data_IF_828415852249
#
_entry.id   IF_828415852249
#
_cell.length_a   1.000
_cell.length_b   1.000
_cell.length_c   1.000
_cell.angle_alpha   90.00
_cell.angle_beta   90.00
_cell.angle_gamma   90.00
#
_symmetry.space_group_name_H-M   'P 1'
#
loop_
_entity.id
_entity.type
_entity.pdbx_description
1 polymer ?
#
# COMPACT_ATOMS: atom_id res chain seq x y z
N UNK A 1 17.04 -47.54 4.68
CA UNK A 1 17.24 -46.27 4.27
C UNK A 1 16.11 -45.13 5.17
N UNK A 2 16.13 -44.12 6.23
CA UNK A 2 15.23 -43.42 6.38
C UNK A 2 14.88 -42.42 5.30
N UNK A 3 13.50 -42.25 4.81
CA UNK A 3 13.21 -41.60 3.93
C UNK A 3 13.40 -40.43 4.98
N UNK A 4 13.75 -39.25 4.17
CA UNK A 4 13.94 -37.59 4.32
C UNK A 4 12.41 -37.33 4.33
N UNK A 5 11.78 -36.93 5.43
CA UNK A 5 10.32 -35.89 5.68
C UNK A 5 11.03 -34.64 4.87
N UNK A 6 10.27 -34.10 3.45
CA UNK A 6 10.08 -33.08 3.56
C UNK A 6 10.15 -31.91 4.33
N UNK A 7 11.14 -31.32 4.68
CA UNK A 7 11.24 -30.14 5.72
C UNK A 7 10.59 -28.65 5.03
N UNK A 8 9.63 -28.38 3.82
CA UNK A 8 9.54 -27.53 3.15
C UNK A 8 8.00 -27.11 3.56
N UNK A 9 7.80 -26.27 4.38
CA UNK A 9 6.12 -25.71 3.59
C UNK A 9 6.75 -24.47 3.08
N UNK A 10 6.91 -24.87 1.45
CA UNK A 10 7.08 -23.82 0.63
C UNK A 10 6.57 -23.11 0.15
N UNK A 11 6.06 -21.59 0.31
CA UNK A 11 5.31 -20.51 0.09
C UNK A 11 5.44 -20.30 -1.04
N UNK A 12 6.70 -20.92 -2.00
CA UNK A 12 6.75 -20.41 -3.28
C UNK A 12 6.54 -22.26 -4.18
N UNK A 13 5.85 -22.84 -4.82
CA UNK A 13 5.44 -23.85 -5.64
C UNK A 13 6.71 -24.07 -6.60
N UNK A 14 6.93 -22.74 -7.40
CA UNK A 14 8.35 -22.86 -8.34
C UNK A 14 9.32 -23.27 -7.55
N UNK A 15 9.60 -23.02 -5.93
CA UNK A 15 10.96 -23.52 -5.14
C UNK A 15 11.04 -24.63 -5.00
N UNK A 16 9.54 -24.96 -4.97
CA UNK A 16 9.61 -26.88 -4.54
C UNK A 16 9.78 -27.63 -5.84
N UNK A 17 9.20 -26.93 -7.04
CA UNK A 17 9.66 -27.69 -8.52
C UNK A 17 10.77 -27.32 -8.71
N UNK A 18 11.62 -26.42 -8.72
CA UNK A 18 13.26 -26.59 -8.72
C UNK A 18 13.92 -26.94 -7.61
N UNK A 19 13.69 -27.35 -6.66
CA UNK A 19 14.48 -28.22 -5.64
C UNK A 19 14.13 -29.86 -6.34
N UNK A 20 12.89 -30.48 -6.21
CA UNK A 20 12.36 -31.51 -6.93
C UNK A 20 12.90 -31.86 -8.08
N UNK A 21 13.58 -31.06 -8.89
CA UNK A 21 13.68 -31.65 -10.47
C UNK A 21 15.35 -31.27 -10.35
N UNK A 22 16.09 -30.70 -9.33
CA UNK A 22 17.40 -30.91 -9.12
C UNK A 22 17.97 -32.53 -8.32
N UNK A 23 17.08 -32.61 -7.52
CA UNK A 23 16.77 -33.91 -6.91
C UNK A 23 16.92 -35.16 -7.37
N UNK A 24 16.08 -34.93 -8.75
CA UNK A 24 15.54 -36.30 -9.60
C UNK A 24 16.54 -35.74 -10.62
N UNK A 25 17.23 -34.91 -10.91
CA UNK A 25 18.76 -34.84 -12.06
C UNK A 25 19.73 -35.68 -10.99
N UNK A 26 20.27 -35.15 -9.86
CA UNK A 26 21.42 -35.95 -9.45
C UNK A 26 20.59 -37.90 -8.68
N UNK A 27 19.85 -37.85 -8.60
CA UNK A 27 19.55 -39.39 -8.52
C UNK A 27 20.03 -40.06 -10.22
N UNK A 28 19.35 -39.09 -11.42
CA UNK A 28 20.20 -39.65 -12.56
C UNK A 28 21.21 -39.77 -12.95
N UNK A 29 22.44 -38.64 -12.42
CA UNK A 29 23.69 -38.64 -12.73
C UNK A 29 23.60 -39.75 -11.53
N UNK A 30 23.71 -40.08 -10.47
CA UNK A 30 24.15 -41.19 -9.60
C UNK A 30 24.14 -42.40 -10.07
N UNK A 31 23.07 -42.68 -10.91
CA UNK A 31 22.51 -43.67 -11.85
C UNK A 31 23.22 -44.41 -12.43
N UNK A 32 23.50 -43.15 -13.47
CA UNK A 32 24.33 -43.60 -14.55
C UNK A 32 25.65 -43.65 -14.26
N UNK A 33 26.35 -42.75 -13.83
CA UNK A 33 27.96 -43.44 -12.93
C UNK A 33 28.22 -44.71 -12.19
N UNK A 34 27.27 -45.60 -12.07
CA UNK A 34 27.26 -46.58 -11.52
C UNK A 34 27.28 -47.74 -12.62
N UNK A 35 26.70 -47.60 -13.99
CA UNK A 35 26.62 -48.23 -14.77
C UNK A 35 27.96 -47.84 -15.78
N UNK A 36 29.01 -47.59 -15.36
CA UNK A 36 30.13 -47.08 -16.29
C UNK A 36 31.61 -47.81 -15.98
N UNK A 37 31.45 -49.09 -15.17
CA UNK A 37 32.89 -49.51 -13.86
C UNK A 37 32.58 -50.72 -14.65
N UNK A 38 33.17 -51.09 -15.97
CA UNK A 38 33.46 -52.36 -16.62
C UNK A 38 34.02 -52.44 -17.70
N UNK A 39 35.57 -52.49 -18.08
CA UNK A 39 36.44 -52.80 -18.93
C UNK A 39 37.96 -51.90 -18.87
N UNK A 40 38.75 -53.11 -18.86
CA UNK A 40 40.23 -52.17 -19.17
C UNK A 40 40.96 -52.54 -20.81
N UNK A 41 41.98 -52.26 -20.71
CA UNK A 41 43.19 -52.55 -21.04
C UNK A 41 44.25 -50.94 -21.65
N UNK A 42 45.39 -51.75 -21.23
CA UNK A 42 46.74 -51.11 -21.21
C UNK A 42 47.15 -50.16 -22.29
N UNK A 43 48.46 -49.50 -22.55
CA UNK A 43 49.60 -48.77 -23.03
C UNK A 43 49.08 -48.33 -24.41
N UNK A 44 50.07 -47.47 -24.89
CA UNK A 44 51.29 -46.72 -24.11
C UNK A 44 52.02 -45.69 -24.97
N UNK A 45 52.42 -44.60 -24.09
CA UNK A 45 53.63 -43.90 -24.67
C UNK A 45 52.77 -42.63 -25.64
N UNK A 46 53.59 -41.53 -25.69
CA UNK A 46 53.74 -39.92 -26.15
C UNK A 46 54.03 -39.14 -26.02
N UNK A 47 55.10 -38.17 -26.01
CA UNK A 47 55.83 -36.84 -25.36
C UNK A 47 57.11 -36.90 -26.02
N UNK A 48 57.72 -35.66 -25.92
CA UNK A 48 57.02 -33.86 -25.33
C UNK A 48 56.31 -33.32 -26.27
N UNK A 49 57.12 -31.64 -26.47
CA UNK A 49 57.94 -31.06 -25.37
C UNK A 49 58.10 -29.77 -25.84
N UNK A 50 57.88 -28.64 -24.95
CA UNK A 50 58.90 -27.31 -25.29
C UNK A 50 57.57 -26.02 -25.98
N UNK A 51 57.70 -24.60 -25.55
CA UNK A 51 58.50 -23.74 -24.53
C UNK A 51 58.23 -22.87 -24.91
N UNK A 52 58.66 -21.90 -23.29
CA UNK A 52 58.46 -20.04 -23.24
C UNK A 52 57.32 -19.64 -23.03
N UNK A 53 57.09 -19.21 -21.54
CA UNK A 53 58.23 -17.99 -21.11
C UNK A 53 57.24 -16.80 -21.22
N UNK A 54 56.61 -15.93 -20.48
CA UNK A 54 56.46 -14.49 -20.09
C UNK A 54 55.80 -14.07 -19.13
N UNK A 55 56.27 -12.69 -18.49
CA UNK A 55 55.86 -12.42 -16.90
C UNK A 55 54.95 -10.96 -17.19
N UNK A 56 54.32 -10.32 -16.23
CA UNK A 56 53.50 -9.89 -16.01
C UNK A 56 53.75 -8.30 -16.15
N UNK A 57 52.59 -7.47 -15.86
CA UNK A 57 52.23 -6.18 -15.07
C UNK A 57 51.51 -5.08 -15.51
N UNK A 58 50.17 -4.39 -14.82
CA UNK A 58 49.78 -2.90 -14.64
C UNK A 58 49.95 -2.05 -15.65
N UNK A 59 48.66 -1.21 -15.93
CA UNK A 59 48.17 0.06 -16.63
C UNK A 59 47.06 0.42 -16.15
N UNK A 60 46.61 1.50 -16.08
CA UNK A 60 45.97 2.32 -15.23
C UNK A 60 45.19 3.37 -15.58
N UNK A 61 43.77 3.76 -15.57
CA UNK A 61 42.79 4.64 -15.90
C UNK A 61 42.78 5.52 -16.82
N UNK A 62 40.87 6.48 -17.20
CA UNK A 62 41.05 6.81 -18.23
C UNK A 62 39.22 7.09 -18.53
N UNK A 63 38.82 8.61 -18.27
CA UNK A 63 37.15 8.89 -18.15
C UNK A 63 36.99 8.97 -19.71
N UNK A 64 35.87 8.89 -20.12
CA UNK A 64 35.49 9.87 -21.22
C UNK A 64 33.54 9.34 -21.28
N UNK A 65 32.87 10.03 -21.73
CA UNK A 65 31.52 10.06 -21.95
C UNK A 65 30.89 10.52 -23.37
N UNK A 66 30.36 10.53 -23.97
CA UNK A 66 29.59 11.77 -25.05
C UNK A 66 28.66 10.74 -25.76
N UNK A 67 27.57 11.79 -26.25
CA UNK A 67 26.20 10.86 -26.68
C UNK A 67 25.90 11.22 -28.60
N UNK A 68 25.56 10.00 -29.29
CA UNK A 68 24.80 10.94 -29.98
C UNK A 68 23.00 10.03 -30.06
N UNK A 69 21.97 10.82 -29.63
CA UNK A 69 21.35 12.25 -30.64
C UNK A 69 20.60 11.88 -31.36
N UNK A 70 19.09 11.87 -31.35
CA UNK A 70 17.98 11.43 -33.09
C UNK A 70 18.19 11.79 -33.85
N UNK A 71 17.55 10.97 -34.57
CA UNK A 71 16.18 11.66 -35.46
C UNK A 71 16.06 10.89 -36.87
N UNK A 72 15.24 10.72 -37.75
CA UNK A 72 13.23 10.84 -37.80
C UNK A 72 12.67 10.00 -37.90
N UNK A 73 11.31 10.19 -38.06
CA UNK A 73 10.30 9.42 -38.65
C UNK A 73 9.20 9.45 -37.70
N UNK A 74 8.08 9.61 -38.25
CA UNK A 74 6.33 8.97 -37.75
C UNK A 74 5.51 8.83 -39.04
N UNK A 75 4.32 9.00 -39.17
CA UNK A 75 3.19 8.36 -37.70
C UNK A 75 2.93 7.14 -38.18
N UNK A 76 1.43 6.96 -37.41
CA UNK A 76 0.28 6.05 -38.34
C UNK A 76 0.07 4.68 -38.48
N UNK A 77 -0.93 4.13 -38.32
CA UNK A 77 -2.43 3.85 -37.51
C UNK A 77 -2.73 2.78 -37.36
N UNK A 78 -4.02 2.81 -36.76
CA UNK A 78 -4.96 2.11 -36.64
C UNK A 78 -5.05 0.78 -37.44
N UNK A 79 -5.03 -0.50 -37.56
CA UNK A 79 -6.59 -1.51 -37.76
C UNK A 79 -5.86 -2.72 -37.09
N UNK A 80 -7.22 -3.30 -36.95
CA UNK A 80 -7.39 -4.72 -36.38
C UNK A 80 -7.53 -5.41 -37.44
N UNK A 81 -6.84 -6.70 -37.29
CA UNK A 81 -7.20 -8.14 -38.27
C UNK A 81 -8.03 -8.82 -37.89
N UNK A 82 -9.23 -9.46 -38.45
CA UNK A 82 -10.33 -10.12 -38.60
C UNK A 82 -9.34 -11.69 -38.71
N UNK A 83 -10.08 -12.80 -37.37
CA UNK A 83 -9.45 -14.23 -37.58
C UNK A 83 -9.94 -14.78 -39.09
N UNK A 84 -9.15 -15.32 -39.76
CA UNK A 84 -8.76 -16.27 -41.08
C UNK A 84 -8.88 -17.39 -40.88
N UNK A 85 -9.47 -18.70 -41.94
CA UNK A 85 -10.47 -19.72 -41.64
C UNK A 85 -9.98 -20.80 -41.18
N UNK A 86 -10.44 -21.81 -40.82
CA UNK A 86 -10.69 -23.48 -40.60
C UNK A 86 -10.50 -23.55 -41.81
N UNK A 87 -9.87 -24.42 -42.57
CA UNK A 87 -9.62 -25.62 -43.82
C UNK A 87 -8.77 -26.71 -43.03
N UNK A 88 -9.06 -28.00 -43.67
CA UNK A 88 -7.99 -28.96 -42.92
C UNK A 88 -7.45 -29.95 -44.02
N UNK A 89 -6.91 -30.98 -43.93
CA UNK A 89 -6.28 -31.87 -44.45
C UNK A 89 -5.56 -32.89 -43.38
N UNK A 90 -4.99 -34.18 -43.57
CA UNK A 90 -3.76 -35.01 -43.93
C UNK A 90 -3.63 -35.59 -41.97
N UNK A 91 -4.54 -37.10 -41.88
CA UNK A 91 -3.62 -37.71 -41.19
C UNK A 91 -3.29 -38.39 -39.78
N UNK A 92 -3.58 -39.01 -39.11
CA UNK A 92 -2.96 -38.95 -38.31
C UNK A 92 -1.68 -40.22 -38.23
N UNK A 93 -0.76 -39.50 -38.30
CA UNK A 93 0.85 -40.14 -38.19
C UNK A 93 0.83 -41.19 -37.01
N UNK A 94 1.03 -42.51 -37.31
CA UNK A 94 0.52 -43.50 -36.95
C UNK A 94 2.61 -43.62 -35.48
N UNK A 95 2.21 -43.13 -34.74
CA UNK A 95 3.76 -43.08 -33.70
C UNK A 95 3.82 -44.40 -33.00
N UNK A 96 4.54 -45.16 -33.48
CA UNK A 96 4.94 -46.32 -32.88
C UNK A 96 5.17 -46.71 -31.78
N UNK A 97 4.98 -47.42 -30.55
CA UNK A 97 5.07 -48.07 -29.28
C UNK A 97 6.00 -47.63 -29.14
N UNK A 98 6.74 -47.16 -28.27
CA UNK A 98 8.39 -46.78 -27.96
C UNK A 98 8.23 -48.10 -26.38
N UNK A 99 9.23 -48.52 -26.96
CA UNK A 99 9.91 -49.72 -25.44
C UNK A 99 10.04 -49.12 -24.20
N UNK A 100 9.58 -49.54 -23.25
CA UNK A 100 10.04 -49.15 -21.73
C UNK A 100 11.39 -49.31 -21.21
N UNK A 101 11.75 -48.41 -20.84
CA UNK A 101 13.25 -48.13 -20.41
C UNK A 101 13.84 -46.99 -20.58
N UNK A 102 13.70 -45.74 -21.03
CA UNK A 102 13.87 -44.60 -20.82
C UNK A 102 12.77 -43.58 -20.30
N UNK A 103 13.23 -43.23 -18.98
CA UNK A 103 12.26 -42.35 -17.84
C UNK A 103 13.25 -40.95 -18.35
N UNK A 104 12.83 -40.14 -19.54
CA UNK A 104 13.42 -38.79 -20.09
C UNK A 104 13.38 -38.05 -18.84
N UNK A 105 14.48 -37.14 -18.52
CA UNK A 105 14.24 -35.95 -17.36
C UNK A 105 12.99 -35.61 -17.43
N UNK A 106 12.35 -35.59 -16.19
CA UNK A 106 10.49 -34.71 -16.17
C UNK A 106 11.08 -32.43 -16.43
N UNK A 107 10.56 -32.21 -17.48
CA UNK A 107 11.25 -31.09 -17.95
C UNK A 107 10.66 -29.94 -16.51
N UNK A 108 11.18 -29.08 -15.65
CA UNK A 108 10.69 -28.26 -15.06
C UNK A 108 9.35 -27.39 -15.79
N UNK A 109 8.75 -27.26 -16.54
CA UNK A 109 7.39 -26.75 -17.29
C UNK A 109 6.45 -27.81 -17.09
N UNK A 110 6.87 -29.16 -17.34
CA UNK A 110 5.94 -30.54 -17.07
C UNK A 110 5.48 -30.61 -15.61
N UNK A 111 6.74 -30.61 -14.72
CA UNK A 111 6.80 -31.07 -13.20
C UNK A 111 5.73 -29.88 -12.72
N UNK A 112 5.88 -28.14 -13.24
CA UNK A 112 5.12 -27.17 -12.20
C UNK A 112 3.73 -27.96 -12.74
N UNK A 113 3.50 -27.94 -14.04
CA UNK A 113 2.26 -28.22 -14.69
C UNK A 113 1.23 -29.83 -13.74
N UNK A 114 1.84 -30.23 -13.17
CA UNK A 114 1.83 -31.67 -12.78
C UNK A 114 1.25 -31.38 -10.78
N UNK A 115 1.91 -30.22 -10.63
CA UNK A 115 2.02 -29.99 -9.43
C UNK A 115 0.70 -29.18 -9.21
N UNK A 116 0.76 -28.33 -10.13
CA UNK A 116 -0.79 -27.16 -10.04
C UNK A 116 -1.85 -28.22 -10.14
N UNK A 117 -2.31 -29.32 -11.49
CA UNK A 117 -2.97 -30.02 -11.36
C UNK A 117 -3.72 -31.15 -10.18
N UNK A 118 -2.56 -31.28 -9.33
CA UNK A 118 -2.99 -32.22 -8.51
C UNK A 118 -3.86 -30.81 -7.23
N UNK A 119 -3.69 -29.40 -7.38
CA UNK A 119 -4.26 -28.20 -6.48
C UNK A 119 -5.30 -28.09 -7.19
N UNK A 120 -5.72 -28.74 -8.18
CA UNK A 120 -7.08 -28.63 -9.26
C UNK A 120 -7.08 -27.09 -10.47
N UNK A 121 -5.86 -26.51 -10.68
CA UNK A 121 -5.01 -25.64 -11.31
C UNK A 121 -5.10 -26.40 -12.85
N UNK A 122 -5.51 -26.06 -14.00
CA UNK A 122 -5.10 -26.25 -15.38
C UNK A 122 -4.14 -26.54 -15.91
N UNK A 123 -3.61 -25.29 -15.42
CA UNK A 123 -2.07 -24.80 -16.32
C UNK A 123 -1.24 -24.14 -15.11
N UNK A 124 -0.10 -24.13 -15.24
CA UNK A 124 0.72 -23.08 -13.99
C UNK A 124 0.56 -21.38 -14.28
N UNK A 125 0.52 -21.42 -15.51
CA UNK A 125 0.34 -20.04 -15.97
C UNK A 125 -1.23 -19.52 -15.51
N UNK A 126 -2.07 -20.73 -15.39
CA UNK A 126 -3.41 -20.13 -14.38
C UNK A 126 -3.58 -20.23 -13.35
N UNK A 127 -2.69 -20.86 -12.72
CA UNK A 127 -1.78 -20.98 -11.21
C UNK A 127 -1.78 -19.63 -10.56
N UNK A 128 -0.53 -18.74 -11.77
CA UNK A 128 -0.19 -17.48 -11.09
C UNK A 128 -1.17 -16.39 -11.85
N UNK A 129 -1.94 -16.23 -12.24
CA UNK A 129 -3.12 -15.58 -12.97
C UNK A 129 -4.04 -15.45 -11.70
N UNK A 130 -4.33 -16.18 -11.23
CA UNK A 130 -5.37 -17.00 -10.32
C UNK A 130 -4.96 -15.97 -8.97
N UNK A 131 -3.25 -16.81 -8.64
CA UNK A 131 -2.80 -15.19 -7.64
C UNK A 131 -2.62 -14.47 -7.57
N UNK A 132 -1.97 -13.52 -9.03
CA UNK A 132 -1.95 -12.25 -9.08
C UNK A 132 -3.28 -11.63 -9.59
N UNK A 133 -4.60 -11.95 -9.24
CA UNK A 133 -5.97 -11.41 -9.18
C UNK A 133 -6.28 -11.49 -7.65
N UNK A 134 -5.90 -12.52 -6.88
CA UNK A 134 -5.73 -12.34 -5.49
C UNK A 134 -5.17 -11.40 -4.96
N UNK A 135 -3.82 -10.95 -5.28
CA UNK A 135 -3.16 -9.97 -4.82
C UNK A 135 -3.63 -8.71 -5.04
N UNK A 136 -4.35 -8.34 -6.47
CA UNK A 136 -4.52 -7.54 -6.69
C UNK A 136 -6.02 -6.75 -6.25
N UNK A 137 -6.64 -7.86 -6.16
CA UNK A 137 -8.42 -7.81 -4.80
C UNK A 137 -7.63 -7.14 -3.60
N UNK A 138 -6.94 -7.74 -2.85
CA UNK A 138 -6.40 -7.39 -1.42
C UNK A 138 -5.55 -6.20 -1.90
N UNK A 139 -5.02 -5.81 -2.48
CA UNK A 139 -4.44 -4.55 -2.85
C UNK A 139 -5.54 -3.43 -2.98
N UNK A 140 -6.49 -3.79 -3.74
CA UNK A 140 -7.94 -2.76 -4.00
C UNK A 140 -8.66 -2.76 -2.28
N UNK A 141 -8.41 -4.06 -1.75
CA UNK A 141 -9.78 -4.13 -0.32
C UNK A 141 -9.17 -3.82 0.76
N UNK A 142 -7.75 -3.18 0.65
CA UNK A 142 -6.47 -2.88 1.47
C UNK A 142 -7.09 -1.86 1.69
N UNK A 143 -7.00 -1.08 3.12
CA UNK A 143 -7.50 0.91 3.22
C UNK A 143 -6.11 1.64 2.74
N UNK A 144 -6.53 2.59 2.18
CA UNK A 144 -4.83 3.26 1.67
C UNK A 144 -4.33 3.73 2.58
N UNK A 145 -3.09 3.35 2.92
CA UNK A 145 -2.61 3.75 3.84
C UNK A 145 -2.46 5.41 3.99
N UNK A 146 -3.22 5.70 5.28
CA UNK A 146 -3.59 7.35 5.20
C UNK A 146 -2.14 8.21 5.27
N UNK A 147 -2.74 8.93 4.52
CA UNK A 147 -1.14 9.87 3.81
C UNK A 147 -0.56 10.35 5.44
N UNK A 148 0.85 10.42 5.32
CA UNK A 148 1.64 10.66 6.62
C UNK A 148 1.34 11.51 7.64
N UNK A 149 0.48 11.46 8.53
CA UNK A 149 0.18 12.27 9.21
C UNK A 149 0.36 13.45 9.98
N UNK A 150 0.69 14.33 9.69
CA UNK A 150 1.17 15.91 9.75
C UNK A 150 1.45 15.84 10.96
N UNK A 151 3.34 16.43 11.70
CA UNK A 151 3.44 16.49 12.86
C UNK A 151 2.66 17.21 13.30
N UNK A 152 1.92 16.80 14.56
CA UNK A 152 1.34 18.12 15.04
C UNK A 152 1.83 19.55 16.05
N UNK A 153 2.03 20.36 15.34
CA UNK A 153 2.75 21.73 16.12
C UNK A 153 1.60 21.44 17.84
N UNK A 154 1.58 20.89 18.69
CA UNK A 154 1.17 21.32 20.41
C UNK A 154 1.06 22.95 20.82
N UNK A 155 2.25 23.25 20.38
CA UNK A 155 2.75 24.74 20.61
C UNK A 155 1.76 25.96 19.71
N UNK A 156 0.84 25.51 18.76
CA UNK A 156 0.35 25.95 18.25
C UNK A 156 -1.45 26.00 18.64
N UNK A 157 -1.18 25.07 18.88
CA UNK A 157 -2.57 24.04 19.55
C UNK A 157 -3.05 24.77 20.96
N UNK A 158 -1.53 24.53 21.45
CA UNK A 158 -1.85 24.84 23.19
C UNK A 158 -2.31 26.78 23.11
N UNK A 159 -1.65 27.83 22.19
CA UNK A 159 -1.47 28.86 21.82
C UNK A 159 -3.13 29.71 21.18
N UNK A 160 -3.75 28.36 20.75
CA UNK A 160 -5.25 28.55 20.49
C UNK A 160 -6.13 28.24 21.27
N UNK A 161 -5.90 27.67 22.26
CA UNK A 161 -6.64 27.36 23.48
C UNK A 161 -6.64 28.15 24.74
N UNK A 162 -5.64 28.80 24.93
CA UNK A 162 -5.66 29.94 25.53
C UNK A 162 -6.51 31.28 24.62
N UNK A 163 -6.91 31.40 23.67
CA UNK A 163 -8.17 32.02 23.81
C UNK A 163 -9.86 32.00 24.14
N UNK A 164 -9.85 30.34 24.50
CA UNK A 164 -11.34 30.08 24.77
C UNK A 164 -11.29 29.89 26.47
N UNK A 165 -12.68 30.83 26.89
CA UNK A 165 -13.01 30.56 28.06
C UNK A 165 -12.73 29.40 29.39
N UNK A 166 -13.15 29.36 30.53
CA UNK A 166 -13.09 28.39 31.46
C UNK A 166 -14.36 27.27 30.72
N UNK A 167 -15.94 27.99 30.16
CA UNK A 167 -16.71 27.50 29.80
C UNK A 167 -16.28 27.04 28.64
N UNK A 168 -15.32 26.94 27.97
CA UNK A 168 -15.40 26.46 26.63
C UNK A 168 -15.85 27.53 25.75
N UNK A 169 -16.04 28.43 25.70
CA UNK A 169 -16.45 29.44 24.39
C UNK A 169 -15.23 30.45 24.21
N UNK A 170 -15.45 30.71 23.22
CA UNK A 170 -14.08 31.91 22.48
C UNK A 170 -14.32 33.24 22.83
N UNK A 171 -13.68 33.02 24.19
CA UNK A 171 -13.49 34.30 24.74
C UNK A 171 -12.66 35.54 24.28
N UNK A 172 -11.92 35.77 22.99
CA UNK A 172 -11.35 36.43 22.86
C UNK A 172 -11.05 36.39 21.23
N UNK A 173 -11.12 36.69 19.84
CA UNK A 173 -10.55 36.58 18.45
C UNK A 173 -9.18 36.51 18.44
N UNK A 174 -8.37 36.08 18.14
CA UNK A 174 -6.76 35.60 18.06
C UNK A 174 -6.25 37.04 16.47
N UNK A 175 -5.65 37.75 16.70
CA UNK A 175 -4.79 38.56 16.04
C UNK A 175 -4.54 37.78 15.11
N UNK A 176 -3.96 36.63 14.89
CA UNK A 176 -2.78 35.81 13.76
C UNK A 176 -3.58 34.87 13.32
N UNK A 177 -4.05 35.04 12.16
CA UNK A 177 -5.29 34.20 10.78
C UNK A 177 -4.23 32.75 10.86
N UNK A 178 -3.48 31.84 11.43
CA UNK A 178 -2.86 30.65 11.79
C UNK A 178 -4.15 29.80 13.15
N UNK A 179 -3.79 30.76 13.93
CA UNK A 179 -5.09 30.95 15.38
C UNK A 179 -6.32 31.12 15.11
N UNK A 180 -6.52 32.05 14.32
CA UNK A 180 -8.05 32.41 13.65
C UNK A 180 -8.72 31.02 12.96
N UNK A 181 -7.83 30.46 11.91
CA UNK A 181 -8.18 29.23 11.42
C UNK A 181 -8.28 27.97 12.39
N UNK A 182 -7.60 27.85 13.36
CA UNK A 182 -7.65 26.55 14.21
C UNK A 182 -9.45 27.18 15.25
N UNK A 183 -9.15 28.41 15.44
CA UNK A 183 -10.33 28.90 16.36
C UNK A 183 -11.68 28.19 15.63
N UNK A 184 -11.73 28.83 14.42
CA UNK A 184 -13.03 29.02 13.44
C UNK A 184 -13.17 27.22 13.26
N UNK A 185 -12.42 25.82 13.73
CA UNK A 185 -12.82 24.70 13.57
C UNK A 185 -13.40 24.77 14.52
N UNK A 186 -13.80 25.31 15.52
CA UNK A 186 -14.59 24.69 16.53
C UNK A 186 -15.91 25.25 16.41
N UNK A 187 -15.83 26.25 16.04
CA UNK A 187 -17.08 26.82 15.71
C UNK A 187 -17.89 26.09 14.78
N UNK A 188 -17.30 25.88 13.65
CA UNK A 188 -17.38 24.62 12.23
C UNK A 188 -18.04 23.58 13.36
N UNK A 189 -17.25 22.92 14.03
CA UNK A 189 -17.46 21.26 14.75
C UNK A 189 -18.92 21.78 15.60
N UNK A 190 -19.10 22.91 15.92
CA UNK A 190 -20.17 23.04 16.46
C UNK A 190 -21.94 23.48 15.77
N UNK A 191 -21.85 23.64 14.48
CA UNK A 191 -22.56 24.00 13.40
C UNK A 191 -23.24 22.47 13.28
N UNK A 192 -24.50 21.87 12.96
CA UNK A 192 -25.33 21.16 12.58
C UNK A 192 -25.19 19.92 10.98
N UNK A 193 -24.47 18.70 11.08
CA UNK A 193 -23.89 18.39 10.10
C UNK A 193 -25.10 18.02 8.83
N UNK A 194 -25.04 17.97 7.77
CA UNK A 194 -25.63 17.86 6.74
C UNK A 194 -27.10 19.06 6.60
N UNK A 195 -27.71 19.57 7.68
CA UNK A 195 -28.40 20.49 7.63
C UNK A 195 -28.37 21.93 6.85
N UNK A 196 -29.64 22.26 6.43
CA UNK A 196 -29.82 23.74 6.08
C UNK A 196 -30.10 24.27 7.11
N UNK A 197 -29.76 26.06 7.38
CA UNK A 197 -29.41 26.91 8.36
C UNK A 197 -30.56 27.84 7.78
N UNK A 198 -31.68 28.26 8.77
CA UNK A 198 -31.76 29.90 8.34
C UNK A 198 -30.88 30.84 8.57
N UNK A 199 -30.70 32.43 8.33
CA UNK A 199 -30.06 33.31 8.57
C UNK A 199 -29.76 32.85 10.37
N UNK A 200 -30.70 33.10 11.32
CA UNK A 200 -31.38 32.99 12.84
C UNK A 200 -30.54 31.84 13.25
N UNK A 201 -30.88 30.86 12.73
CA UNK A 201 -30.50 29.32 13.40
C UNK A 201 -28.34 29.32 13.35
N UNK A 202 -28.53 29.90 12.16
CA UNK A 202 -26.37 30.08 11.67
C UNK A 202 -26.10 31.03 12.25
N UNK A 203 -26.65 32.40 13.20
CA UNK A 203 -26.66 33.56 13.69
C UNK A 203 -26.47 33.39 15.56
N UNK A 204 -27.83 32.06 15.73
CA UNK A 204 -27.98 31.64 17.04
C UNK A 204 -26.83 30.59 17.59
N UNK A 205 -26.67 29.52 17.00
CA UNK A 205 -25.52 28.54 16.77
C UNK A 205 -23.94 29.43 16.79
N UNK A 206 -23.52 30.51 15.99
CA UNK A 206 -22.67 31.28 15.93
C UNK A 206 -21.95 31.97 17.50
N UNK A 207 -23.57 32.61 18.30
CA UNK A 207 -23.39 33.04 19.24
C UNK A 207 -23.32 32.16 20.14
N UNK A 208 -23.95 30.72 20.19
CA UNK A 208 -23.53 29.55 21.25
C UNK A 208 -21.79 29.34 21.30
N UNK A 209 -21.21 29.87 20.40
CA UNK A 209 -19.53 29.66 20.16
C UNK A 209 -18.55 30.41 20.76
N UNK A 210 -19.23 31.81 20.79
CA UNK A 210 -18.17 33.31 21.25
C UNK A 210 -18.71 34.20 22.64
N UNK A 211 -18.55 34.96 22.74
CA UNK A 211 -18.75 36.39 23.80
C UNK A 211 -18.74 37.73 23.49
N UNK A 212 -17.17 37.27 22.23
CA UNK A 212 -17.49 39.05 21.78
C UNK A 212 -18.02 39.17 20.73
N UNK A 213 -19.29 39.27 20.79
CA UNK A 213 -20.63 39.12 19.86
C UNK A 213 -21.00 39.65 18.59
N UNK A 214 -19.64 39.38 17.53
CA UNK A 214 -19.57 39.48 16.30
C UNK A 214 -19.82 38.19 15.47
N UNK A 215 -20.82 37.92 16.06
CA UNK A 215 -21.49 36.32 14.90
C UNK A 215 -21.42 36.76 13.60
N UNK A 216 -21.24 37.93 13.39
CA UNK A 216 -21.41 38.20 11.23
C UNK A 216 -20.26 37.71 11.06
N UNK A 217 -19.00 38.49 11.59
CA UNK A 217 -17.63 38.41 11.41
C UNK A 217 -17.11 36.58 10.92
N UNK A 218 -18.03 35.88 12.26
CA UNK A 218 -17.89 34.26 12.06
C UNK A 218 -18.14 33.64 10.97
N UNK A 219 -19.35 34.48 10.54
CA UNK A 219 -20.43 34.05 9.51
C UNK A 219 -19.75 33.76 8.39
N UNK A 220 -19.18 35.41 8.09
CA UNK A 220 -18.03 35.43 6.95
C UNK A 220 -17.07 35.01 6.80
N UNK A 221 -16.07 34.85 7.72
CA UNK A 221 -14.89 33.49 7.75
C UNK A 221 -15.31 32.41 7.47
N UNK A 222 -16.57 31.43 8.08
CA UNK A 222 -16.92 30.35 7.19
C UNK A 222 -16.89 30.03 5.85
N UNK A 223 -17.88 31.26 5.09
CA UNK A 223 -18.04 31.23 4.03
C UNK A 223 -16.61 31.35 3.16
N UNK A 224 -16.10 32.55 3.60
CA UNK A 224 -14.64 32.91 2.84
C UNK A 224 -13.54 32.16 2.44
N UNK A 225 -13.62 31.10 4.05
CA UNK A 225 -13.05 29.90 3.97
C UNK A 225 -13.81 28.58 3.55
N UNK A 226 -14.59 28.37 3.02
CA UNK A 226 -15.28 27.61 2.48
C UNK A 226 -16.22 26.51 3.38
N UNK A 227 -15.94 26.79 4.36
CA UNK A 227 -16.44 25.80 5.65
C UNK A 227 -17.89 25.87 6.14
N UNK A 228 -18.90 26.89 5.41
CA UNK A 228 -20.15 26.93 5.12
C UNK A 228 -20.27 27.86 3.67
N UNK A 229 -21.73 26.97 3.33
CA UNK A 229 -22.27 27.54 2.13
C UNK A 229 -23.25 28.92 2.54
N UNK A 230 -23.46 29.27 1.79
CA UNK A 230 -24.55 30.53 1.89
C UNK A 230 -25.28 30.77 0.26
N UNK A 231 -26.72 30.95 0.21
CA UNK A 231 -27.73 30.69 -0.90
C UNK A 231 -26.95 32.49 -1.53
N UNK A 232 -27.22 32.44 -3.01
CA UNK A 232 -27.56 34.03 -2.98
C UNK A 232 -27.97 34.85 -2.29
N UNK A 233 -29.59 34.83 -1.86
CA UNK A 233 -30.11 35.92 -1.20
C UNK A 233 -29.74 35.51 0.42
N UNK A 234 -28.63 35.17 0.59
CA UNK A 234 -28.27 35.10 2.36
C UNK A 234 -29.11 34.17 2.76
N UNK A 235 -30.10 34.06 2.67
CA UNK A 235 -30.66 33.28 3.22
C UNK A 235 -30.86 31.89 4.43
N UNK A 236 -30.12 31.02 3.43
CA UNK A 236 -29.85 29.86 3.51
C UNK A 236 -28.14 29.54 4.05
N UNK A 237 -28.14 28.91 4.96
CA UNK A 237 -26.37 28.52 5.49
C UNK A 237 -26.49 27.15 5.57
N UNK A 238 -25.29 26.63 4.75
CA UNK A 238 -25.04 25.23 5.12
C UNK A 238 -23.64 24.51 5.20
N UNK A 239 -23.38 23.87 6.41
CA UNK A 239 -22.35 23.67 6.93
C UNK A 239 -21.54 22.40 5.48
N UNK A 240 -20.40 22.41 5.16
CA UNK A 240 -19.39 22.22 4.09
C UNK A 240 -18.81 20.84 4.99
N UNK A 241 -18.92 19.55 4.60
CA UNK A 241 -18.33 18.36 5.52
C UNK A 241 -16.58 18.74 4.68
N UNK A 242 -16.30 18.87 5.39
CA UNK A 242 -14.60 18.94 5.55
C UNK A 242 -13.50 18.30 6.44
N UNK A 243 -12.99 17.51 6.21
CA UNK A 243 -11.47 16.80 7.06
C UNK A 243 -10.86 17.72 8.18
N UNK A 244 -11.22 18.33 9.05
CA UNK A 244 -9.79 19.07 9.88
C UNK A 244 -8.56 18.80 10.16
N UNK A 245 -7.36 19.55 9.90
CA UNK A 245 -6.00 19.39 10.22
C UNK A 245 -6.08 18.82 11.41
N UNK A 246 -5.10 17.94 11.87
CA UNK A 246 -5.04 17.28 12.83
C UNK A 246 -4.29 17.97 14.14
N UNK A 247 -3.98 19.41 14.11
CA UNK A 247 -4.02 20.46 15.16
C UNK A 247 -5.22 20.94 15.72
N UNK A 248 -6.09 20.86 14.84
CA UNK A 248 -7.65 21.39 14.82
C UNK A 248 -8.42 20.38 15.35
N UNK A 249 -8.05 18.75 14.77
CA UNK A 249 -8.64 17.68 15.62
C UNK A 249 -8.58 18.14 17.67
N UNK A 250 -6.88 18.07 17.56
CA UNK A 250 -6.16 18.11 18.67
C UNK A 250 -6.56 19.25 19.36
N UNK A 251 -7.32 20.28 19.00
CA UNK A 251 -7.71 21.64 19.97
C UNK A 251 -9.26 21.08 20.12
N UNK A 252 -9.68 20.40 19.20
CA UNK A 252 -11.42 19.82 19.07
C UNK A 252 -11.54 18.79 20.63
N UNK A 253 -10.13 17.87 20.57
CA UNK A 253 -10.32 17.09 21.54
C UNK A 253 -10.19 17.84 22.87
N UNK A 254 -9.15 18.34 23.27
CA UNK A 254 -8.69 19.38 24.46
C UNK A 254 -9.91 20.47 24.74
N UNK A 255 -10.72 20.94 24.22
CA UNK A 255 -11.49 21.69 24.33
C UNK A 255 -13.11 20.52 25.14
N UNK A 256 -13.27 19.57 24.01
CA UNK A 256 -14.20 18.56 24.76
C UNK A 256 -14.11 17.62 26.03
N UNK A 257 -12.83 17.64 26.14
CA UNK A 257 -12.27 17.79 27.50
C UNK A 257 -12.05 18.39 28.80
N UNK A 258 -11.95 19.52 28.01
CA UNK A 258 -12.31 20.63 28.97
C UNK A 258 -13.71 20.69 29.60
N UNK A 259 -14.57 20.69 28.76
CA UNK A 259 -15.95 20.67 28.74
C UNK A 259 -16.39 19.39 30.13
N UNK A 260 -16.19 18.11 29.26
CA UNK A 260 -16.46 16.94 30.10
C UNK A 260 -15.89 17.04 31.31
N UNK A 261 -14.58 17.81 31.75
CA UNK A 261 -14.20 17.50 32.98
C UNK A 261 -15.35 18.88 33.93
N UNK A 262 -15.25 20.28 33.01
CA UNK A 262 -16.13 21.11 34.43
C UNK A 262 -17.43 20.50 34.43
N UNK A 263 -18.19 19.67 33.35
CA UNK A 263 -19.38 19.12 33.77
C UNK A 263 -19.59 17.93 35.07
N UNK A 264 -18.55 17.10 34.85
CA UNK A 264 -18.00 16.29 35.90
C UNK A 264 -17.58 17.06 37.59
N UNK A 265 -17.13 18.14 37.48
CA UNK A 265 -17.00 18.98 38.27
C UNK A 265 -18.15 19.60 38.86
N UNK A 266 -18.97 19.89 38.40
CA UNK A 266 -20.70 20.38 38.67
C UNK A 266 -21.14 19.77 39.19
N UNK A 267 -21.58 18.45 38.75
CA UNK A 267 -22.20 17.32 38.82
C UNK A 267 -22.28 16.27 39.83
N UNK A 268 -20.59 16.56 40.35
CA UNK A 268 -20.01 15.72 41.79
C UNK A 268 -20.78 16.47 43.46
N UNK A 269 -21.30 15.75 43.87
CA UNK A 269 -22.22 16.17 44.96
C UNK A 269 -21.15 16.55 46.11
N UNK A 270 -21.87 17.65 46.89
CA UNK A 270 -20.82 17.84 48.02
C UNK A 270 -20.87 17.05 49.25
N UNK A 271 -19.91 15.85 49.23
CA UNK A 271 -19.95 15.47 50.19
C UNK A 271 -19.09 15.93 51.52
N UNK A 272 -20.41 15.78 52.20
CA UNK A 272 -20.11 16.21 54.08
C UNK A 272 -19.26 16.86 54.42
N UNK A 273 -20.10 18.93 54.36
CA UNK A 273 -19.98 19.18 55.46
C UNK A 273 -20.73 18.51 57.18
N UNK A 274 -20.66 17.46 57.33
CA UNK A 274 -21.27 16.77 58.43
C UNK A 274 -20.79 17.67 59.67
N UNK A 275 -21.45 17.94 60.94
CA UNK A 275 -21.30 18.91 62.27
C UNK A 275 -20.57 18.31 62.74
N UNK A 276 -19.35 18.92 63.52
CA UNK A 276 -18.71 18.65 64.20
C UNK A 276 -19.40 19.74 65.56
N UNK A 277 -20.20 19.60 66.04
CA UNK A 277 -20.81 20.16 67.55
C UNK A 277 -20.19 19.37 68.05
N UNK A 278 -19.62 20.37 69.47
CA UNK A 278 -18.50 20.01 70.52
C UNK A 278 -18.75 21.32 71.47
#
# INVERSE_FOLDING_TARGET
>A
MSRPRFPFIAQDVSALARSLHRELAACGMSSQQAGRGARPTDDACGSPAHDVTGGPTVGSAGDAACVPANALGAPCATDAPDAPPTSGASGPAHTPPRAPGHVSPVSHVLLLNMLVRAVGYRNFQHYRAQFAAQERLERLAAPEPAAPEEPVDLRRVERAARHFGPDGLLARWPGKVSLQRLCLWWVWSRLPAGQELTGTQMDDALRACHHFGDHALLRRWLCDLGMATRTPDGRQYRRVEQRPPQEALALLQHLRDRERHARRTAHAPSAGRGATTA
#
